data_IF_839287854115
#
_entry.id   IF_839287854115
#
_cell.length_a   1.000
_cell.length_b   1.000
_cell.length_c   1.000
_cell.angle_alpha   90.00
_cell.angle_beta   90.00
_cell.angle_gamma   90.00
#
_symmetry.space_group_name_H-M   'P 1'
#
loop_
_entity.id
_entity.type
_entity.pdbx_description
1 polymer ?
#
# COMPACT_ATOMS: atom_id res chain seq x y z
N UNK A 1 -13.66 -24.60 -9.11
CA UNK A 1 -13.37 -24.57 -7.66
C UNK A 1 -12.00 -23.89 -7.23
N UNK A 2 -11.17 -24.04 -7.71
CA UNK A 2 -9.63 -23.67 -7.10
C UNK A 2 -9.47 -22.28 -7.39
N UNK A 3 -10.11 -21.42 -8.79
CA UNK A 3 -10.18 -19.74 -8.75
C UNK A 3 -10.87 -19.20 -7.34
N UNK A 4 -12.06 -19.92 -7.26
CA UNK A 4 -12.91 -19.50 -5.97
C UNK A 4 -12.30 -19.05 -4.83
N UNK A 5 -12.01 -20.49 -4.72
CA UNK A 5 -11.32 -20.04 -3.10
C UNK A 5 -9.92 -19.17 -3.14
N UNK A 6 -9.29 -19.18 -4.21
CA UNK A 6 -8.27 -18.30 -4.31
C UNK A 6 -8.48 -16.71 -4.31
N UNK A 7 -9.69 -16.04 -4.81
CA UNK A 7 -10.64 -15.18 -4.53
C UNK A 7 -11.15 -15.24 -3.26
N UNK A 8 -11.53 -15.65 -2.94
CA UNK A 8 -12.02 -15.33 -1.23
C UNK A 8 -11.26 -15.79 -0.33
N UNK A 9 -10.09 -16.59 0.05
CA UNK A 9 -8.90 -16.47 0.77
C UNK A 9 -7.85 -15.08 0.35
N UNK A 10 -7.37 -15.29 -0.45
CA UNK A 10 -6.18 -14.48 -1.33
C UNK A 10 -6.34 -12.93 -1.23
N UNK A 11 -7.14 -12.78 -2.29
CA UNK A 11 -7.79 -11.63 -2.58
C UNK A 11 -8.77 -10.98 -2.19
N UNK A 12 -9.90 -11.62 -1.50
CA UNK A 12 -10.86 -10.60 -0.37
C UNK A 12 -10.75 -10.25 0.67
N UNK A 13 -10.07 -11.72 1.58
CA UNK A 13 -9.45 -11.63 2.98
C UNK A 13 -8.24 -11.95 3.40
N UNK A 14 -7.21 -11.71 2.85
CA UNK A 14 -5.93 -11.65 2.61
C UNK A 14 -5.21 -10.29 2.72
N UNK A 15 -5.76 -10.25 1.66
CA UNK A 15 -5.13 -8.77 1.20
C UNK A 15 -5.75 -7.64 1.63
N UNK A 16 -7.16 -7.83 1.62
CA UNK A 16 -7.76 -6.39 2.64
C UNK A 16 -7.60 -6.28 3.82
N UNK A 17 -7.17 -7.48 4.67
CA UNK A 17 -7.34 -7.27 6.11
C UNK A 17 -5.63 -7.05 6.38
N UNK A 18 -5.18 -7.29 6.39
CA UNK A 18 -3.40 -7.51 6.36
C UNK A 18 -3.10 -5.58 5.79
N UNK A 19 -3.73 -5.68 4.62
CA UNK A 19 -3.17 -3.79 4.50
C UNK A 19 -3.73 -2.79 5.37
N UNK A 20 -5.30 -3.15 5.53
CA UNK A 20 -5.88 -1.97 6.22
C UNK A 20 -5.53 -1.96 7.90
N UNK A 21 -5.32 -3.06 8.44
CA UNK A 21 -4.53 -3.44 9.39
C UNK A 21 -3.02 -2.25 10.01
N UNK A 22 -1.92 -2.38 8.56
CA UNK A 22 -1.12 -2.06 8.77
C UNK A 22 -0.78 -0.96 8.64
N UNK A 23 -1.69 -0.65 7.29
CA UNK A 23 -2.33 1.20 7.33
C UNK A 23 -2.79 2.02 8.65
N UNK A 24 -3.84 1.07 9.44
CA UNK A 24 -4.14 2.00 10.47
C UNK A 24 -3.15 2.07 11.65
N UNK A 25 -2.46 0.94 12.13
CA UNK A 25 -1.38 1.26 12.58
C UNK A 25 -0.24 2.05 12.86
N UNK A 26 0.22 2.05 11.34
CA UNK A 26 1.58 2.86 10.91
C UNK A 26 1.23 4.08 11.12
N UNK A 27 -0.41 4.45 10.86
CA UNK A 27 -0.92 5.42 10.65
C UNK A 27 -1.23 6.54 11.99
N UNK A 28 -1.75 5.38 13.20
CA UNK A 28 -1.49 5.73 14.35
C UNK A 28 -0.09 6.05 15.41
N UNK A 29 0.40 5.16 14.66
CA UNK A 29 2.16 5.39 14.77
C UNK A 29 2.71 7.09 15.02
N UNK A 30 2.22 7.32 13.13
CA UNK A 30 2.89 8.72 12.60
C UNK A 30 2.10 9.72 13.52
N UNK A 31 0.60 9.28 13.88
CA UNK A 31 -0.11 10.88 14.42
C UNK A 31 0.78 10.49 16.12
N UNK A 32 1.31 9.42 16.53
CA UNK A 32 1.79 9.49 18.05
C UNK A 32 3.59 10.30 17.74
N UNK A 33 3.94 10.60 17.08
CA UNK A 33 4.90 10.59 16.90
C UNK A 33 5.69 12.11 16.14
N UNK A 34 4.37 12.60 15.48
CA UNK A 34 4.01 13.72 15.36
C UNK A 34 2.95 14.19 15.61
N UNK A 35 3.05 14.91 17.04
CA UNK A 35 1.55 15.92 18.07
C UNK A 35 0.77 16.92 17.12
N UNK A 36 1.93 17.70 16.29
CA UNK A 36 1.99 18.83 15.59
C UNK A 36 0.84 18.59 14.42
N UNK A 37 1.49 16.91 14.01
CA UNK A 37 -0.11 16.75 12.69
C UNK A 37 -0.94 16.59 12.98
N UNK A 38 -1.31 15.88 14.50
CA UNK A 38 -2.84 15.18 14.68
C UNK A 38 -3.36 17.01 16.07
N UNK A 39 -2.59 17.82 16.05
CA UNK A 39 -3.41 19.06 16.54
C UNK A 39 -4.00 19.77 15.41
N UNK A 40 -3.40 19.81 14.11
CA UNK A 40 -3.61 20.16 12.92
C UNK A 40 -4.96 19.47 12.05
N UNK A 41 -5.05 18.50 12.92
CA UNK A 41 -6.22 17.56 12.52
C UNK A 41 -7.24 17.90 13.59
N UNK A 42 -7.50 18.62 14.84
CA UNK A 42 -8.33 18.33 16.04
C UNK A 42 -9.26 19.48 15.41
N UNK A 43 -10.52 18.72 15.61
CA UNK A 43 -11.79 19.68 14.84
C UNK A 43 -12.19 20.02 13.60
N UNK A 44 -10.92 18.87 12.81
CA UNK A 44 -11.21 19.53 11.23
C UNK A 44 -11.35 17.86 10.56
N UNK A 45 -12.82 17.40 11.17
CA UNK A 45 -13.12 15.92 9.77
C UNK A 45 -13.29 16.22 8.81
N UNK A 46 -12.76 17.36 8.28
CA UNK A 46 -12.73 17.02 6.78
C UNK A 46 -11.37 16.69 5.90
N UNK A 47 -10.64 16.99 7.12
CA UNK A 47 -9.15 16.38 6.91
C UNK A 47 -9.00 14.83 6.72
N UNK A 48 -9.42 14.48 6.95
CA UNK A 48 -9.44 12.80 7.34
C UNK A 48 -9.08 12.37 6.27
N UNK A 49 -9.69 12.09 4.82
CA UNK A 49 -9.52 11.73 3.65
C UNK A 49 -8.11 12.12 3.43
N UNK A 50 -7.81 13.25 3.09
CA UNK A 50 -6.62 13.85 3.27
C UNK A 50 -5.19 13.05 3.78
N UNK A 51 -5.57 12.89 5.26
CA UNK A 51 -5.09 12.06 6.16
C UNK A 51 -4.75 10.83 5.99
N UNK A 52 -5.83 10.05 5.52
CA UNK A 52 -6.08 8.31 4.74
C UNK A 52 -4.63 8.62 3.48
N UNK A 53 -4.61 9.22 2.61
CA UNK A 53 -3.95 9.44 1.07
C UNK A 53 -2.26 9.61 2.22
N UNK A 54 -2.04 10.57 2.83
CA UNK A 54 -0.59 10.65 3.36
C UNK A 54 -0.19 9.70 4.37
N UNK A 55 -0.59 8.64 5.11
CA UNK A 55 -0.59 7.86 5.54
C UNK A 55 -0.38 6.59 4.47
N UNK A 56 -0.87 6.86 3.57
CA UNK A 56 -0.57 5.31 2.31
C UNK A 56 0.74 5.71 1.56
N UNK A 57 1.25 7.12 1.81
CA UNK A 57 2.34 7.84 0.89
C UNK A 57 3.40 7.82 1.70
N UNK A 58 3.30 7.80 2.88
CA UNK A 58 4.52 7.65 4.02
C UNK A 58 4.60 6.43 4.70
N UNK A 59 3.67 5.34 4.57
CA UNK A 59 3.91 4.07 5.06
C UNK A 59 3.28 3.37 3.83
N UNK A 60 3.67 2.76 3.08
CA UNK A 60 2.79 1.71 2.24
C UNK A 60 2.44 0.57 2.74
N UNK A 61 1.67 -0.34 2.56
CA UNK A 61 0.87 -1.29 3.29
C UNK A 61 1.49 -2.46 2.36
N UNK A 62 1.43 -2.02 1.04
CA UNK A 62 1.94 -2.71 0.17
C UNK A 62 3.78 -2.48 -0.57
N UNK A 63 4.65 -2.91 0.11
CA UNK A 63 6.02 -2.47 -0.35
C UNK A 63 6.33 -3.03 -1.71
N UNK A 64 5.70 -3.50 -2.74
CA UNK A 64 5.78 -3.59 -4.39
C UNK A 64 5.33 -4.40 -4.68
N UNK A 65 4.83 -4.62 -5.75
CA UNK A 65 4.25 -5.77 -7.09
C UNK A 65 5.56 -6.19 -7.83
N UNK A 66 5.58 -7.77 -8.04
CA UNK A 66 6.67 -8.08 -9.11
C UNK A 66 5.76 -8.28 -9.95
N UNK A 67 6.84 -8.38 -11.38
CA UNK A 67 6.35 -7.64 -12.59
C UNK A 67 7.48 -8.90 -13.29
N UNK A 68 6.56 -9.57 -14.12
CA UNK A 68 7.51 -10.61 -15.60
C UNK A 68 7.74 -9.85 -16.72
N UNK A 69 8.89 -10.18 -17.26
CA UNK A 69 9.26 -9.08 -18.48
C UNK A 69 8.69 -9.80 -19.80
N UNK A 70 7.75 -9.22 -20.10
CA UNK A 70 6.90 -10.01 -21.78
C UNK A 70 7.73 -10.28 -22.80
N UNK A 71 8.83 -9.07 -23.05
CA UNK A 71 9.78 -9.22 -24.08
C UNK A 71 11.20 -8.42 -23.41
N UNK A 72 12.42 -8.79 -23.84
CA UNK A 72 13.59 -8.09 -23.74
C UNK A 72 13.28 -6.76 -24.30
N UNK A 73 13.76 -6.07 -23.26
CA UNK A 73 14.14 -4.64 -23.63
C UNK A 73 14.74 -3.41 -22.80
N UNK A 74 14.95 -2.69 -22.96
CA UNK A 74 15.58 -1.27 -22.18
C UNK A 74 14.67 -0.77 -21.65
N UNK A 75 15.20 -0.94 -20.38
CA UNK A 75 14.17 0.08 -18.97
C UNK A 75 15.05 0.40 -18.42
N UNK A 76 14.85 2.24 -18.29
CA UNK A 76 16.07 3.26 -17.21
C UNK A 76 17.99 3.10 -17.91
N UNK A 77 17.94 2.41 -18.99
CA UNK A 77 19.51 2.14 -19.41
C UNK A 77 19.50 0.74 -18.88
N UNK A 78 18.79 0.14 -18.13
CA UNK A 78 19.06 -1.42 -18.04
C UNK A 78 18.23 -2.46 -18.83
N UNK A 79 19.20 -3.78 -19.43
CA UNK A 79 18.43 -4.44 -20.69
C UNK A 79 17.46 -5.19 -19.39
N UNK A 80 16.53 -5.60 -19.46
CA UNK A 80 15.92 -6.44 -19.37
C UNK A 80 15.91 -7.58 -20.27
N UNK A 81 15.74 -8.72 -19.58
CA UNK A 81 15.49 -9.89 -20.56
C UNK A 81 13.99 -10.56 -20.48
N UNK A 82 13.21 -11.44 -21.29
CA UNK A 82 12.19 -12.57 -21.47
C UNK A 82 12.05 -13.05 -19.84
N UNK A 83 10.64 -12.78 -19.70
CA UNK A 83 10.48 -13.48 -17.95
C UNK A 83 11.66 -12.91 -16.79
N UNK A 84 12.61 -12.20 -17.20
CA UNK A 84 12.87 -11.47 -16.32
C UNK A 84 13.47 -9.96 -16.16
N UNK A 85 12.18 -9.87 -15.29
CA UNK A 85 12.54 -8.49 -14.31
C UNK A 85 12.15 -8.98 -13.07
#
# INVERSE_FOLDING_TARGET
MQELMTIITIDLLASGNETTTAAIGSGLKLLIEDPDALNRRAGRTTLIPTLGEEILRLESPAQGMFRRCAHSGNLAGSASKRANC
#
